data_IF_163639684733
#
_entry.id   IF_163639684733
#
_cell.length_a   1.000
_cell.length_b   1.000
_cell.length_c   1.000
_cell.angle_alpha   90.00
_cell.angle_beta   90.00
_cell.angle_gamma   90.00
#
_symmetry.space_group_name_H-M   'P 1'
#
loop_
_entity.id
_entity.type
_entity.pdbx_description
1 polymer ?
#
# COMPACT_ATOMS: atom_id res chain seq x y z
N UNK A 1 12.20 20.68 19.31
CA UNK A 1 10.95 20.60 19.35
C UNK A 1 10.18 20.00 18.64
N UNK A 2 9.48 18.68 18.02
CA UNK A 2 8.55 18.12 16.88
C UNK A 2 6.88 18.46 17.86
N UNK A 3 6.70 18.73 16.77
CA UNK A 3 4.60 19.45 17.00
C UNK A 3 4.32 17.56 16.26
N UNK A 4 3.20 18.06 17.50
CA UNK A 4 2.09 16.84 17.04
C UNK A 4 1.60 16.83 15.49
N UNK A 5 1.56 18.07 15.02
CA UNK A 5 1.35 18.53 13.20
C UNK A 5 2.55 17.77 12.82
N UNK A 6 4.11 18.23 13.22
CA UNK A 6 5.01 17.54 12.60
C UNK A 6 4.77 15.67 12.60
N UNK A 7 4.69 15.33 13.64
CA UNK A 7 4.71 13.68 13.64
C UNK A 7 3.58 13.08 13.41
N UNK A 8 2.30 13.71 12.85
CA UNK A 8 1.30 12.91 12.37
C UNK A 8 1.96 13.22 10.66
N UNK A 9 2.37 14.54 10.24
CA UNK A 9 2.91 14.39 8.88
C UNK A 9 4.11 13.28 7.99
N UNK A 10 4.82 13.25 9.45
CA UNK A 10 5.66 12.02 9.46
C UNK A 10 5.46 10.79 9.29
N UNK A 11 4.56 10.24 10.16
CA UNK A 11 3.63 9.21 9.68
C UNK A 11 2.73 9.11 8.59
N UNK A 12 2.48 10.23 8.44
CA UNK A 12 0.99 10.10 6.65
C UNK A 12 2.60 9.56 5.61
N UNK A 13 3.96 10.44 5.65
CA UNK A 13 4.94 9.99 4.53
C UNK A 13 5.44 8.74 4.92
N UNK A 14 5.33 7.89 6.23
CA UNK A 14 5.74 6.52 6.44
C UNK A 14 4.49 5.40 5.64
N UNK A 15 3.49 5.82 5.99
CA UNK A 15 2.10 5.36 5.03
C UNK A 15 2.19 5.20 3.59
N UNK A 16 2.38 6.71 3.33
CA UNK A 16 2.18 6.85 1.32
C UNK A 16 3.65 5.98 1.33
N UNK A 17 4.57 5.56 1.66
CA UNK A 17 5.79 5.56 1.30
C UNK A 17 5.58 3.82 1.15
N UNK A 18 4.97 2.87 2.02
CA UNK A 18 4.90 1.83 2.41
C UNK A 18 3.91 1.40 1.30
N UNK A 19 2.52 2.20 1.07
CA UNK A 19 1.73 2.33 -0.20
C UNK A 19 2.26 1.90 -1.26
N UNK A 20 3.18 3.01 -1.72
CA UNK A 20 4.16 3.24 -2.83
C UNK A 20 4.78 1.68 -3.20
N UNK A 21 5.37 1.30 -2.02
CA UNK A 21 6.21 -0.16 -2.17
C UNK A 21 5.19 -1.16 -2.17
N UNK A 22 4.05 -1.27 -1.32
CA UNK A 22 3.25 -2.35 -2.25
C UNK A 22 3.01 -2.14 -3.50
N UNK A 23 2.15 -0.95 -4.33
CA UNK A 23 1.78 -0.50 -5.60
C UNK A 23 2.80 -1.11 -6.37
N UNK A 24 4.13 -1.01 -6.43
CA UNK A 24 4.92 -1.58 -7.28
C UNK A 24 5.24 -3.07 -6.82
N UNK A 25 5.46 -3.59 -5.62
CA UNK A 25 5.28 -4.96 -6.14
C UNK A 25 4.05 -5.72 -6.72
N UNK A 26 3.14 -4.80 -6.76
CA UNK A 26 2.14 -5.60 -6.97
C UNK A 26 2.11 -5.59 -8.63
N UNK A 27 2.84 -4.50 -9.36
CA UNK A 27 3.27 -4.40 -10.55
C UNK A 27 3.92 -5.79 -10.85
N UNK A 28 5.30 -5.66 -10.16
CA UNK A 28 6.07 -6.80 -10.58
C UNK A 28 5.14 -8.19 -10.33
N UNK A 29 4.60 -8.41 -9.32
CA UNK A 29 3.88 -9.54 -9.69
C UNK A 29 2.93 -9.80 -10.87
N UNK A 30 2.40 -8.77 -11.16
CA UNK A 30 1.60 -9.09 -12.32
C UNK A 30 2.26 -9.44 -13.44
N UNK A 31 3.39 -8.50 -14.09
CA UNK A 31 4.92 -8.78 -14.83
C UNK A 31 4.74 -10.29 -15.36
N UNK A 32 4.88 -10.54 -13.77
CA UNK A 32 5.33 -12.19 -13.54
C UNK A 32 4.13 -13.37 -13.71
N UNK A 33 2.93 -13.07 -13.84
CA UNK A 33 1.69 -13.30 -14.05
C UNK A 33 1.28 -13.34 -15.90
N UNK A 34 1.99 -12.57 -15.86
CA UNK A 34 1.92 -12.05 -17.36
C UNK A 34 2.83 -12.42 -18.53
N UNK A 35 3.64 -12.73 -17.68
CA UNK A 35 5.20 -13.34 -18.32
C UNK A 35 4.74 -15.44 -18.66
N UNK A 36 4.23 -15.80 -17.69
CA UNK A 36 3.76 -17.02 -17.01
C UNK A 36 2.68 -17.80 -18.46
N UNK A 37 1.61 -16.91 -18.55
CA UNK A 37 0.53 -16.85 -19.15
C UNK A 37 1.29 -16.96 -20.73
N UNK A 38 1.90 -15.87 -21.14
CA UNK A 38 2.82 -15.46 -22.39
C UNK A 38 3.72 -16.99 -22.47
N UNK A 39 4.25 -17.52 -21.92
CA UNK A 39 5.02 -19.11 -21.79
C UNK A 39 4.27 -19.76 -22.31
N UNK A 40 3.27 -20.14 -21.87
CA UNK A 40 2.26 -21.20 -21.94
C UNK A 40 1.68 -21.18 -22.85
N UNK A 41 1.14 -19.91 -23.50
CA UNK A 41 0.53 -19.97 -24.26
C UNK A 41 1.84 -20.13 -25.73
N UNK A 42 2.93 -19.59 -26.04
CA UNK A 42 3.50 -20.22 -26.65
C UNK A 42 4.29 -21.62 -26.89
N UNK A 43 4.37 -22.31 -25.67
CA UNK A 43 4.27 -23.67 -25.52
C UNK A 43 3.16 -24.51 -26.23
N UNK A 44 1.83 -24.05 -26.13
CA UNK A 44 0.95 -24.66 -26.95
C UNK A 44 1.13 -23.73 -28.35
N UNK A 45 1.07 -22.93 -28.60
CA UNK A 45 1.73 -22.66 -29.64
C UNK A 45 2.48 -23.53 -30.87
N UNK A 46 3.94 -23.55 -30.16
CA UNK A 46 4.51 -24.69 -30.58
C UNK A 46 4.20 -25.53 -30.97
N UNK A 47 3.96 -26.54 -30.09
CA UNK A 47 3.11 -27.81 -29.89
C UNK A 47 1.79 -28.20 -31.25
N UNK A 48 1.19 -27.15 -31.44
CA UNK A 48 0.52 -27.26 -32.35
C UNK A 48 0.78 -27.44 -33.66
N UNK A 49 2.10 -26.58 -33.71
CA UNK A 49 2.70 -25.87 -35.57
C UNK A 49 3.13 -27.54 -35.49
N UNK A 50 3.55 -28.43 -34.44
CA UNK A 50 4.53 -29.44 -34.54
C UNK A 50 3.99 -30.54 -35.29
N UNK A 51 2.48 -30.72 -34.35
CA UNK A 51 1.64 -31.45 -34.75
C UNK A 51 0.96 -31.89 -36.19
N UNK A 52 0.61 -29.91 -36.63
CA UNK A 52 0.23 -29.78 -38.03
C UNK A 52 0.96 -30.16 -39.15
N UNK A 53 2.06 -29.84 -38.65
CA UNK A 53 3.86 -30.15 -39.86
C UNK A 53 3.75 -31.39 -39.97
N UNK A 54 3.14 -32.63 -39.54
CA UNK A 54 2.94 -34.03 -40.00
C UNK A 54 3.33 -34.88 -39.81
N UNK A 55 4.25 -34.73 -38.55
CA UNK A 55 4.99 -35.15 -37.63
C UNK A 55 6.54 -35.11 -37.61
N UNK A 56 6.94 -33.92 -38.28
CA UNK A 56 8.62 -33.95 -38.29
C UNK A 56 9.33 -33.84 -37.30
N UNK A 57 10.17 -34.99 -36.99
CA UNK A 57 10.55 -35.44 -36.20
C UNK A 57 11.58 -34.15 -35.93
N UNK A 58 11.95 -33.10 -36.01
CA UNK A 58 13.11 -32.37 -35.95
C UNK A 58 11.82 -31.41 -35.17
N UNK A 59 10.62 -30.92 -36.03
CA UNK A 59 10.18 -29.62 -35.03
C UNK A 59 9.57 -30.34 -34.02
N UNK A 60 9.39 -31.76 -33.73
CA UNK A 60 8.93 -31.97 -32.59
C UNK A 60 10.03 -32.42 -31.54
N UNK A 61 11.19 -32.51 -31.65
CA UNK A 61 12.20 -32.59 -30.53
C UNK A 61 12.83 -30.63 -30.13
N UNK A 62 12.40 -30.02 -31.29
CA UNK A 62 12.47 -28.55 -31.01
C UNK A 62 11.30 -27.98 -29.92
N UNK A 63 10.25 -28.36 -30.23
CA UNK A 63 8.80 -28.29 -29.23
C UNK A 63 9.25 -28.76 -27.97
N UNK A 64 9.58 -29.87 -27.64
CA UNK A 64 10.00 -30.51 -26.62
C UNK A 64 10.97 -29.81 -25.75
N UNK A 65 12.31 -29.45 -26.35
CA UNK A 65 13.13 -28.86 -25.49
C UNK A 65 12.81 -27.40 -25.28
N UNK A 66 12.03 -26.99 -26.00
CA UNK A 66 11.09 -25.75 -25.32
C UNK A 66 10.47 -25.52 -24.60
N UNK A 67 9.40 -26.71 -24.85
CA UNK A 67 8.78 -26.53 -23.65
C UNK A 67 9.51 -27.26 -22.46
N UNK A 68 9.85 -28.08 -22.40
CA UNK A 68 10.85 -28.03 -21.05
C UNK A 68 11.48 -26.83 -20.22
N UNK A 69 12.39 -26.03 -21.04
CA UNK A 69 13.00 -24.62 -20.93
C UNK A 69 11.33 -23.52 -20.10
N UNK A 70 10.65 -23.73 -20.51
CA UNK A 70 9.38 -22.67 -20.30
C UNK A 70 8.86 -23.40 -19.17
N UNK A 71 9.15 -24.92 -19.11
CA UNK A 71 8.28 -25.42 -17.37
C UNK A 71 9.61 -24.79 -16.60
N UNK A 72 10.81 -24.76 -16.97
CA UNK A 72 11.54 -24.65 -15.80
C UNK A 72 11.40 -23.24 -15.30
N UNK A 73 11.32 -22.37 -16.36
CA UNK A 73 10.92 -20.79 -16.26
C UNK A 73 9.89 -20.43 -15.87
N UNK A 74 8.78 -21.50 -15.96
CA UNK A 74 7.60 -20.98 -14.56
C UNK A 74 7.61 -21.10 -13.51
N UNK A 75 8.51 -22.38 -13.16
CA UNK A 75 8.76 -22.63 -11.78
C UNK A 75 9.19 -22.27 -11.17
N UNK A 76 10.21 -20.92 -11.85
CA UNK A 76 11.13 -20.26 -11.40
C UNK A 76 10.40 -18.95 -10.99
N UNK A 77 9.13 -18.78 -11.71
CA UNK A 77 7.81 -17.35 -12.05
C UNK A 77 7.83 -17.50 -10.61
N UNK A 78 7.19 -18.98 -10.51
CA UNK A 78 6.10 -19.41 -9.41
C UNK A 78 6.90 -19.12 -8.12
N UNK A 79 8.00 -19.71 -7.89
CA UNK A 79 8.82 -19.52 -6.86
C UNK A 79 8.55 -17.96 -6.40
N UNK A 80 9.52 -17.07 -7.62
CA UNK A 80 9.58 -16.08 -7.24
C UNK A 80 8.35 -14.98 -6.97
N UNK A 81 7.26 -15.76 -7.48
CA UNK A 81 6.14 -15.03 -7.21
C UNK A 81 5.87 -15.14 -5.94
N UNK A 82 5.39 -16.62 -5.58
CA UNK A 82 5.36 -16.93 -3.67
C UNK A 82 6.14 -16.05 -2.96
N UNK A 83 7.47 -16.08 -3.14
CA UNK A 83 8.61 -15.14 -1.72
C UNK A 83 7.75 -13.60 -2.31
N UNK A 84 7.79 -13.36 -3.35
CA UNK A 84 7.17 -11.70 -3.62
C UNK A 84 5.74 -11.67 -2.54
N UNK A 85 4.69 -12.79 -2.52
CA UNK A 85 3.49 -12.37 -1.76
C UNK A 85 4.13 -13.22 -0.29
N UNK A 86 5.14 -13.51 0.29
CA UNK A 86 5.45 -13.55 1.44
C UNK A 86 6.33 -12.06 2.06
N UNK A 87 6.71 -11.23 0.88
CA UNK A 87 7.24 -9.70 1.30
C UNK A 87 5.95 -9.24 1.04
N UNK A 88 4.70 -9.37 0.46
CA UNK A 88 3.80 -8.63 0.30
C UNK A 88 2.99 -8.14 2.26
N UNK A 89 3.23 -9.87 2.61
CA UNK A 89 2.35 -10.00 3.58
C UNK A 89 3.31 -9.00 4.76
N UNK A 90 4.22 -9.26 4.79
CA UNK A 90 5.56 -8.57 5.41
C UNK A 90 5.00 -6.68 5.58
N UNK A 91 4.83 -6.30 4.17
CA UNK A 91 4.60 -4.78 3.93
C UNK A 91 3.30 -4.62 4.47
N UNK A 92 2.41 -5.40 3.92
CA UNK A 92 0.95 -5.07 4.18
C UNK A 92 0.94 -4.98 6.30
N UNK A 93 1.30 -5.87 6.69
CA UNK A 93 1.81 -5.85 8.52
C UNK A 93 2.57 -4.14 9.05
N UNK A 94 3.61 -4.40 8.07
CA UNK A 94 4.40 -3.10 8.39
C UNK A 94 3.25 -1.18 8.11
N UNK A 95 2.65 -1.88 7.20
CA UNK A 95 1.16 -0.52 6.55
C UNK A 95 0.19 -0.75 7.87
N UNK A 96 -0.18 -1.62 8.69
CA UNK A 96 -1.08 -1.66 9.26
C UNK A 96 -0.70 -1.23 10.65
N UNK A 97 1.03 -1.20 10.89
CA UNK A 97 1.15 -0.60 12.43
C UNK A 97 1.49 0.67 12.01
N UNK A 98 2.34 0.82 11.15
CA UNK A 98 2.56 2.60 10.52
C UNK A 98 0.76 3.43 10.56
N UNK A 99 -0.30 2.69 9.92
CA UNK A 99 -1.60 3.29 9.84
C UNK A 99 -1.76 3.43 11.09
N UNK A 100 -1.80 2.58 12.12
CA UNK A 100 -1.79 2.92 13.73
C UNK A 100 -1.26 4.22 14.40
N UNK A 101 -0.29 3.91 13.58
CA UNK A 101 0.89 5.31 14.44
C UNK A 101 -0.32 6.82 13.95
N UNK A 102 -0.08 6.85 12.79
CA UNK A 102 -0.60 7.72 12.57
C UNK A 102 -1.77 8.37 13.08
N UNK A 103 -3.23 7.68 12.75
CA UNK A 103 -4.54 7.70 13.42
C UNK A 103 -4.53 7.96 14.93
N UNK A 104 -3.14 7.28 15.38
CA UNK A 104 -2.95 7.89 16.83
C UNK A 104 -2.79 9.79 17.02
N UNK A 105 -1.79 10.03 16.14
CA UNK A 105 -1.39 10.95 15.73
C UNK A 105 -2.50 12.15 15.85
N UNK A 106 -3.36 12.08 14.61
CA UNK A 106 -4.82 12.56 13.92
C UNK A 106 -5.39 12.67 15.34
N UNK A 107 -5.70 11.58 16.22
CA UNK A 107 -6.98 11.74 17.57
C UNK A 107 -6.41 12.56 18.25
N UNK A 108 -4.78 12.53 18.52
CA UNK A 108 -4.33 13.50 19.40
C UNK A 108 -4.74 15.00 19.07
N UNK A 109 -4.39 15.28 17.76
CA UNK A 109 -4.26 16.54 17.17
C UNK A 109 -6.01 16.70 17.36
N UNK A 110 -6.83 16.37 17.02
CA UNK A 110 -8.24 16.44 17.31
C UNK A 110 -8.65 16.93 18.73
N UNK A 111 -8.04 16.27 19.78
CA UNK A 111 -8.72 16.34 21.21
C UNK A 111 -8.11 17.76 21.85
N UNK A 112 -6.54 18.16 21.22
CA UNK A 112 -6.41 19.16 21.65
C UNK A 112 -6.91 20.83 21.21
N UNK A 113 -7.41 20.41 19.99
CA UNK A 113 -7.95 21.22 19.13
C UNK A 113 -9.99 21.14 19.80
N UNK A 114 -10.22 20.61 19.91
CA UNK A 114 -11.09 20.32 21.01
C UNK A 114 -10.91 20.97 22.54
N UNK A 115 -9.96 20.79 23.44
CA UNK A 115 -9.80 21.49 24.32
C UNK A 115 -9.30 22.78 24.03
N UNK A 116 -8.49 23.32 22.88
CA UNK A 116 -8.64 24.39 22.75
C UNK A 116 -9.25 25.82 22.68
N UNK A 117 -10.38 24.81 21.55
CA UNK A 117 -12.25 25.43 21.40
C UNK A 117 -12.14 25.76 23.09
N UNK A 118 -12.88 25.01 24.14
CA UNK A 118 -13.18 24.46 25.36
C UNK A 118 -12.33 25.83 26.14
N UNK A 119 -11.26 26.39 26.41
CA UNK A 119 -10.71 27.08 26.79
C UNK A 119 -10.75 28.04 26.45
N UNK A 120 -10.74 28.32 24.92
CA UNK A 120 -11.05 29.68 24.43
C UNK A 120 -12.52 30.15 24.94
N UNK A 121 -13.35 29.44 24.59
CA UNK A 121 -14.96 29.47 24.88
C UNK A 121 -15.10 29.96 26.68
N UNK A 122 -14.36 29.27 27.06
CA UNK A 122 -14.49 29.83 28.87
C UNK A 122 -13.86 30.79 28.89
N UNK A 123 -12.88 30.99 28.77
CA UNK A 123 -12.42 32.53 28.40
C UNK A 123 -13.06 33.69 28.17
N UNK A 124 -13.60 33.50 27.11
CA UNK A 124 -14.75 34.23 26.60
C UNK A 124 -15.78 34.62 27.08
N UNK A 125 -16.38 33.67 27.65
CA UNK A 125 -17.77 33.92 28.48
C UNK A 125 -17.00 34.56 30.05
N UNK A 126 -15.28 34.08 30.76
CA UNK A 126 -15.48 34.98 31.80
C UNK A 126 -15.50 36.60 31.82
N UNK A 127 -14.92 36.99 30.54
CA UNK A 127 -14.72 38.24 30.07
C UNK A 127 -15.72 38.94 29.88
N UNK A 128 -16.87 37.68 29.29
CA UNK A 128 -18.56 38.56 29.16
C UNK A 128 -19.11 38.75 30.61
N UNK A 129 -18.92 37.61 30.80
CA UNK A 129 -19.01 38.04 32.93
C UNK A 129 -18.84 38.92 33.64
N UNK A 130 -17.33 39.46 33.53
CA UNK A 130 -16.92 40.57 34.32
C UNK A 130 -17.04 41.30 33.52
N UNK A 131 -17.73 41.99 32.54
CA UNK A 131 -18.01 43.01 32.02
C UNK A 131 -20.00 43.10 32.35
N UNK A 132 -20.11 42.13 32.66
CA UNK A 132 -21.90 42.26 33.30
C UNK A 132 -21.83 42.62 34.27
N UNK A 133 -20.87 42.13 35.23
CA UNK A 133 -20.70 42.44 36.53
C UNK A 133 -20.44 44.08 36.78
N UNK A 134 -19.22 44.38 35.76
CA UNK A 134 -18.76 45.83 35.84
C UNK A 134 -19.98 46.89 35.86
N UNK A 135 -21.22 46.63 34.56
CA UNK A 135 -21.97 47.70 33.92
C UNK A 135 -23.05 47.18 35.33
N UNK A 136 -23.28 46.12 36.15
CA UNK A 136 -24.58 45.88 37.05
C UNK A 136 -23.67 46.77 38.31
N UNK A 137 -22.50 46.52 38.62
CA UNK A 137 -21.94 47.70 39.73
C UNK A 137 -21.85 49.05 39.57
N UNK A 138 -21.86 49.25 38.09
CA UNK A 138 -21.90 50.77 37.67
C UNK A 138 -23.14 51.87 37.68
N UNK A 139 -24.37 50.99 37.65
CA UNK A 139 -25.44 51.76 37.79
C UNK A 139 -25.91 52.42 36.31
N UNK A 140 -25.47 51.96 35.52
CA UNK A 140 -26.13 52.36 34.52
C UNK A 140 -27.26 51.17 33.55
#
# INVERSE_FOLDING_TARGET
MKTLQSLHKIASQKVDKIQEEIAKLLGVMQQMDDREKQLLQQVDYEYNNAQQAGGDALLYSFAGKFSQKAKDEVADIQAARQDAQGILAQKREKLRIQFAEQKRYEILIERKEVEMKKAKAKKEQADLDEVSALRFKSGL
#
